data_IF_780739171066
#
_entry.id   IF_780739171066
#
_cell.length_a   1.000
_cell.length_b   1.000
_cell.length_c   1.000
_cell.angle_alpha   90.00
_cell.angle_beta   90.00
_cell.angle_gamma   90.00
#
_symmetry.space_group_name_H-M   'P 1'
#
loop_
_entity.id
_entity.type
_entity.pdbx_description
1 polymer ?
#
# COMPACT_ATOMS: atom_id res chain seq x y z
N UNK A 1 10.37 8.41 27.68
CA UNK A 1 10.81 7.28 26.69
C UNK A 1 10.20 7.40 25.73
N UNK A 2 9.36 8.65 25.03
CA UNK A 2 8.86 9.26 23.98
C UNK A 2 9.92 10.42 22.88
N UNK A 3 10.88 10.64 24.08
CA UNK A 3 12.29 11.71 23.60
C UNK A 3 13.51 11.38 22.66
N UNK A 4 13.41 9.78 22.31
CA UNK A 4 14.84 9.36 21.46
C UNK A 4 13.98 9.46 20.13
N UNK A 5 12.46 9.66 19.97
CA UNK A 5 12.19 9.35 18.25
C UNK A 5 12.49 11.21 17.70
N UNK A 6 12.11 11.97 18.24
CA UNK A 6 12.58 13.37 17.78
C UNK A 6 13.87 13.55 17.15
N UNK A 7 14.89 13.07 17.17
CA UNK A 7 16.18 13.13 16.73
C UNK A 7 17.28 11.98 16.27
N UNK A 8 16.42 11.39 15.10
CA UNK A 8 16.96 10.86 13.91
C UNK A 8 17.75 11.43 13.00
N UNK A 9 18.81 11.76 12.50
CA UNK A 9 18.96 12.27 11.30
C UNK A 9 19.15 12.15 9.88
N UNK A 10 18.30 10.88 9.69
CA UNK A 10 18.65 9.90 8.39
C UNK A 10 17.18 9.79 7.67
N UNK A 11 16.80 10.92 7.51
CA UNK A 11 15.97 11.68 6.28
C UNK A 11 17.01 12.33 4.95
N UNK A 12 16.89 10.80 4.07
CA UNK A 12 17.63 11.02 3.27
C UNK A 12 17.04 12.08 2.44
N UNK A 13 18.20 13.51 1.88
CA UNK A 13 17.45 14.65 1.60
C UNK A 13 16.33 14.57 -0.03
N UNK A 14 16.54 12.97 -0.83
CA UNK A 14 15.20 13.15 -1.81
C UNK A 14 14.07 12.71 -1.01
N UNK A 15 14.13 12.07 0.01
CA UNK A 15 12.30 12.02 0.63
C UNK A 15 12.53 12.76 1.53
N UNK A 16 13.16 13.80 1.61
CA UNK A 16 12.96 14.94 2.10
C UNK A 16 12.22 15.88 1.46
N UNK A 17 12.52 15.83 0.64
CA UNK A 17 11.96 16.66 -0.93
C UNK A 17 10.90 16.48 -1.24
N UNK A 18 10.60 15.16 -1.53
CA UNK A 18 9.16 14.49 -1.85
C UNK A 18 8.21 14.76 -0.83
N UNK A 19 8.57 14.20 0.60
CA UNK A 19 7.57 14.64 1.38
C UNK A 19 6.84 16.11 2.14
N UNK A 20 8.29 17.16 1.66
CA UNK A 20 7.73 18.26 1.78
C UNK A 20 6.39 18.78 0.28
N UNK A 21 6.71 18.11 -0.41
CA UNK A 21 6.03 18.38 -1.62
C UNK A 21 4.26 17.99 -2.00
N UNK A 22 4.48 16.78 -1.14
CA UNK A 22 3.04 16.61 -0.69
C UNK A 22 2.16 17.08 -0.17
N UNK A 23 2.69 17.83 1.13
CA UNK A 23 2.69 18.16 2.27
C UNK A 23 1.86 19.89 1.41
N UNK A 24 2.70 20.51 0.96
CA UNK A 24 2.93 22.20 0.33
C UNK A 24 1.55 21.54 -0.79
N UNK A 25 1.19 20.73 -1.19
CA UNK A 25 -0.18 20.71 -2.14
C UNK A 25 -1.25 20.64 -1.07
N UNK A 26 -1.17 19.96 -0.73
CA UNK A 26 -2.37 19.54 0.46
C UNK A 26 -2.93 20.60 1.12
N UNK A 27 -1.99 21.51 1.65
CA UNK A 27 -1.89 22.93 2.30
C UNK A 27 -2.24 24.06 1.31
N UNK A 28 -1.96 24.00 0.14
CA UNK A 28 -2.73 24.78 -0.97
C UNK A 28 -3.93 24.96 -1.35
N UNK A 29 -3.95 23.20 -1.26
CA UNK A 29 -5.25 22.77 -1.99
C UNK A 29 -6.10 23.40 -0.59
N UNK A 30 -5.74 23.06 0.54
CA UNK A 30 -7.10 23.77 1.45
C UNK A 30 -7.27 25.37 1.81
N UNK A 31 -5.96 25.90 1.86
CA UNK A 31 -5.91 27.42 1.86
C UNK A 31 -6.97 28.02 0.41
N UNK A 32 -6.60 27.08 -0.56
CA UNK A 32 -8.05 27.73 -1.23
C UNK A 32 -9.47 26.94 -1.61
N UNK A 33 -9.55 25.90 -0.44
CA UNK A 33 -10.96 25.68 0.02
C UNK A 33 -11.06 26.50 0.89
N UNK A 34 -10.59 27.20 1.66
CA UNK A 34 -10.73 28.23 3.51
C UNK A 34 -11.07 29.60 2.29
N UNK A 35 -10.51 29.89 1.49
CA UNK A 35 -10.23 31.22 1.07
C UNK A 35 -12.00 31.29 0.10
N UNK A 36 -12.42 30.05 -0.65
CA UNK A 36 -13.47 29.71 -1.05
C UNK A 36 -14.71 29.92 0.09
N UNK A 37 -14.14 29.49 1.14
CA UNK A 37 -15.60 29.56 1.88
C UNK A 37 -15.66 30.99 2.99
N UNK A 38 -14.58 31.98 3.12
CA UNK A 38 -14.29 32.78 4.30
C UNK A 38 -14.84 33.79 4.02
N UNK A 39 -15.28 34.11 2.72
CA UNK A 39 -16.39 35.29 2.24
C UNK A 39 -17.85 35.09 2.95
N UNK A 40 -18.21 34.11 2.93
CA UNK A 40 -19.70 33.05 3.33
C UNK A 40 -19.81 33.20 4.97
N UNK A 41 -18.80 32.40 5.24
CA UNK A 41 -18.42 31.70 6.95
C UNK A 41 -17.01 32.07 7.73
N UNK A 42 -17.39 31.80 9.02
CA UNK A 42 -16.26 32.01 9.29
C UNK A 42 -15.90 30.63 10.10
N UNK A 43 -14.96 30.07 9.46
CA UNK A 43 -14.52 28.26 9.72
C UNK A 43 -14.12 28.82 11.33
N UNK A 44 -14.70 27.75 12.08
CA UNK A 44 -14.30 27.72 13.62
C UNK A 44 -13.56 26.32 13.86
N UNK A 45 -13.68 25.18 13.00
CA UNK A 45 -13.33 24.09 12.95
C UNK A 45 -12.70 23.55 11.21
N UNK A 46 -12.03 22.14 11.55
CA UNK A 46 -11.60 21.73 10.52
C UNK A 46 -11.44 20.02 10.56
N UNK A 47 -12.12 19.52 9.68
CA UNK A 47 -11.81 17.78 9.51
C UNK A 47 -11.71 17.54 8.25
N UNK A 48 -10.95 16.38 8.36
CA UNK A 48 -10.38 15.80 6.51
C UNK A 48 -10.43 14.28 6.91
N UNK A 49 -10.69 13.21 6.39
CA UNK A 49 -10.65 11.91 5.71
C UNK A 49 -9.85 11.91 5.08
N UNK A 50 -9.09 11.10 4.65
CA UNK A 50 -8.94 10.28 3.75
C UNK A 50 -8.70 9.02 3.41
N UNK A 51 -9.40 8.34 2.79
CA UNK A 51 -9.50 6.89 2.32
C UNK A 51 -8.46 6.45 1.08
N UNK A 52 -7.63 5.93 1.18
CA UNK A 52 -6.13 5.72 0.47
C UNK A 52 -6.58 4.70 -1.11
N UNK A 53 -7.55 3.54 -0.30
CA UNK A 53 -7.93 2.57 -1.75
C UNK A 53 -9.10 3.47 -1.86
N UNK A 54 -10.18 3.87 -1.50
CA UNK A 54 -10.76 4.31 -2.66
C UNK A 54 -10.62 6.02 -3.10
N UNK A 55 -9.33 6.21 -3.11
CA UNK A 55 -8.88 7.40 -3.37
C UNK A 55 -10.04 8.63 -3.34
N UNK A 56 -10.67 9.14 -2.25
CA UNK A 56 -11.23 9.99 -1.86
C UNK A 56 -10.86 10.63 -0.45
N UNK A 57 -11.10 11.91 -0.58
CA UNK A 57 -10.81 12.89 0.67
C UNK A 57 -11.98 13.17 0.92
N UNK A 58 -12.35 13.17 1.97
CA UNK A 58 -13.54 14.12 2.76
C UNK A 58 -13.09 15.03 3.19
N UNK A 59 -13.37 16.41 3.16
CA UNK A 59 -12.50 17.87 3.46
C UNK A 59 -14.37 18.04 4.26
N UNK A 60 -14.05 18.28 5.72
CA UNK A 60 -15.31 19.04 6.29
C UNK A 60 -14.91 19.92 7.56
N UNK A 61 -15.56 20.90 7.03
CA UNK A 61 -15.49 22.18 8.68
C UNK A 61 -16.75 22.48 8.86
N UNK A 62 -16.52 23.11 10.31
CA UNK A 62 -18.02 23.84 10.97
C UNK A 62 -17.75 25.27 11.04
N UNK A 63 -18.81 26.31 10.55
CA UNK A 63 -18.48 27.83 9.77
C UNK A 63 -19.64 28.13 10.60
N UNK A 64 -19.44 29.38 11.21
CA UNK A 64 -20.65 29.88 11.17
C UNK A 64 -21.22 31.14 9.92
N UNK A 65 -22.15 30.87 9.40
CA UNK A 65 -23.02 31.57 8.15
C UNK A 65 -22.79 32.96 8.63
N UNK A 66 -22.25 33.84 7.98
CA UNK A 66 -21.85 35.33 8.00
C UNK A 66 -22.86 36.02 7.39
N UNK A 67 -23.55 35.44 5.87
CA UNK A 67 -24.18 36.10 5.01
C UNK A 67 -24.83 34.67 4.44
N UNK A 68 -26.02 34.84 3.98
CA UNK A 68 -27.05 33.54 3.07
C UNK A 68 -27.00 34.44 1.76
N UNK A 69 -26.33 35.48 1.68
CA UNK A 69 -26.46 36.22 -0.13
C UNK A 69 -25.16 35.74 -0.76
N UNK A 70 -25.64 34.66 -2.08
CA UNK A 70 -25.00 34.29 -2.56
C UNK A 70 -24.77 32.99 -2.72
N UNK A 71 -23.42 32.38 -3.69
CA UNK A 71 -23.08 30.92 -4.13
C UNK A 71 -21.27 31.20 -3.60
N UNK A 72 -21.00 29.79 -3.27
CA UNK A 72 -19.77 30.10 -2.83
C UNK A 72 -19.39 28.69 -4.00
N UNK A 73 -18.24 29.18 -5.25
CA UNK A 73 -17.54 28.30 -6.01
C UNK A 73 -16.23 27.94 -5.24
N UNK A 74 -16.16 26.53 -5.59
CA UNK A 74 -15.54 25.56 -4.94
C UNK A 74 -14.27 24.95 -6.18
N UNK A 75 -13.40 25.38 -6.20
CA UNK A 75 -12.84 25.33 -7.85
C UNK A 75 -11.94 23.37 -8.23
N UNK A 76 -12.96 22.73 -7.32
CA UNK A 76 -12.15 21.43 -7.22
C UNK A 76 -13.95 20.83 -7.75
N UNK A 77 -13.86 19.62 -8.49
CA UNK A 77 -14.98 19.19 -8.53
C UNK A 77 -15.06 18.00 -7.33
N UNK A 78 -16.33 17.59 -6.78
CA UNK A 78 -16.79 17.39 -5.57
C UNK A 78 -17.17 16.35 -6.58
N UNK A 79 -17.42 14.62 -5.70
CA UNK A 79 -18.18 13.61 -6.08
C UNK A 79 -19.70 13.55 -5.25
N UNK A 80 -19.40 14.41 -3.88
CA UNK A 80 -21.23 15.08 -3.14
C UNK A 80 -20.63 16.29 -2.13
N UNK A 81 -21.63 16.89 -1.85
CA UNK A 81 -21.44 18.13 -0.91
C UNK A 81 -22.86 18.25 -0.43
N UNK A 82 -22.43 18.66 0.81
CA UNK A 82 -23.58 18.64 2.03
C UNK A 82 -23.48 19.74 2.58
N UNK A 83 -24.38 20.55 3.35
CA UNK A 83 -24.26 21.68 4.39
C UNK A 83 -25.44 21.08 5.52
N UNK A 84 -25.44 20.91 6.51
CA UNK A 84 -25.95 20.31 7.76
C UNK A 84 -26.07 21.90 8.62
N UNK A 85 -26.92 22.01 9.61
CA UNK A 85 -27.11 23.04 10.49
C UNK A 85 -26.98 21.94 11.75
N UNK A 86 -25.66 22.44 12.65
CA UNK A 86 -25.78 21.11 13.94
C UNK A 86 -27.40 20.92 14.56
N UNK A 87 -27.75 21.81 14.66
CA UNK A 87 -28.87 21.55 15.63
C UNK A 87 -29.52 20.18 14.92
N UNK A 88 -29.98 20.36 13.61
CA UNK A 88 -31.13 19.90 13.55
C UNK A 88 -30.41 18.66 12.80
N UNK A 89 -29.22 18.79 12.08
CA UNK A 89 -28.45 17.63 11.24
C UNK A 89 -28.83 16.94 9.77
N UNK A 90 -30.51 17.93 9.77
CA UNK A 90 -30.73 17.70 7.93
C UNK A 90 -29.65 17.95 7.47
N UNK A 91 -29.64 17.20 5.87
CA UNK A 91 -28.92 17.31 4.87
C UNK A 91 -29.78 18.07 3.79
N UNK A 92 -29.12 19.02 3.82
CA UNK A 92 -29.37 20.47 2.38
C UNK A 92 -28.68 19.90 1.66
N UNK A 93 -28.91 18.92 0.20
CA UNK A 93 -28.01 19.22 -0.68
C UNK A 93 -28.08 20.71 -1.78
N UNK A 94 -27.37 21.44 -1.57
CA UNK A 94 -27.32 22.65 -1.89
C UNK A 94 -26.41 23.05 -3.03
N UNK A 95 -25.52 22.12 -3.63
CA UNK A 95 -24.69 21.87 -4.76
C UNK A 95 -25.20 22.01 -6.23
N UNK A 96 -24.70 22.36 -6.91
CA UNK A 96 -24.77 22.24 -8.24
C UNK A 96 -23.55 22.26 -9.23
N UNK A 97 -22.97 21.60 -9.75
CA UNK A 97 -21.98 21.37 -10.95
C UNK A 97 -21.49 21.64 -12.31
N UNK A 98 -20.87 22.58 -12.41
CA UNK A 98 -21.04 23.39 -13.36
C UNK A 98 -19.63 23.32 -13.34
N UNK A 99 -19.00 22.68 -15.30
CA UNK A 99 -17.56 23.42 -15.90
C UNK A 99 -16.85 22.99 -14.91
N UNK A 100 -16.35 21.48 -14.22
CA UNK A 100 -15.60 20.87 -13.21
C UNK A 100 -15.62 21.96 -11.64
N UNK A 101 -16.51 22.73 -11.48
CA UNK A 101 -16.59 23.77 -9.84
C UNK A 101 -18.03 23.08 -9.75
N UNK A 102 -18.10 23.13 -7.84
CA UNK A 102 -18.64 23.12 -7.44
C UNK A 102 -19.32 24.33 -6.82
N UNK A 103 -20.68 24.69 -6.73
CA UNK A 103 -21.17 25.94 -6.32
C UNK A 103 -21.85 25.03 -5.27
N UNK A 104 -21.98 25.66 -4.18
CA UNK A 104 -23.03 26.16 -3.32
C UNK A 104 -23.64 27.26 -2.75
N UNK A 105 -25.46 26.51 -3.13
CA UNK A 105 -26.36 27.82 -3.01
C UNK A 105 -26.45 28.34 -1.08
N UNK A 106 -26.36 29.53 -0.84
CA UNK A 106 -26.57 29.86 0.70
C UNK A 106 -27.94 30.33 0.89
N UNK A 107 -29.04 30.70 -0.23
CA UNK A 107 -29.95 31.47 -0.10
C UNK A 107 -31.03 30.39 0.82
N UNK A 108 -31.03 29.11 1.16
CA UNK A 108 -31.79 28.66 2.14
C UNK A 108 -31.41 28.67 3.76
N UNK A 109 -30.59 29.00 3.44
CA UNK A 109 -29.69 29.07 5.09
C UNK A 109 -30.01 30.61 5.81
N UNK A 110 -30.04 29.94 6.89
CA UNK A 110 -30.28 31.10 8.33
C UNK A 110 -29.01 31.85 8.59
N UNK A 111 -28.76 33.36 8.76
CA UNK A 111 -27.60 33.63 8.72
C UNK A 111 -27.03 33.44 10.23
N UNK A 112 -26.26 33.47 10.52
CA UNK A 112 -25.48 33.46 12.46
C UNK A 112 -25.62 32.44 12.93
N UNK A 113 -26.02 31.22 11.93
CA UNK A 113 -25.77 29.42 12.53
C UNK A 113 -24.60 29.16 12.38
N UNK A 114 -24.46 28.07 12.98
CA UNK A 114 -23.54 27.26 12.36
C UNK A 114 -24.08 25.37 11.97
N UNK A 115 -23.04 25.65 10.59
CA UNK A 115 -23.13 24.43 9.98
C UNK A 115 -21.43 23.72 9.64
N UNK A 116 -22.24 22.40 9.33
CA UNK A 116 -21.40 21.71 9.15
C UNK A 116 -21.19 21.46 7.29
N UNK A 117 -20.60 21.96 6.76
CA UNK A 117 -20.11 22.01 5.48
C UNK A 117 -19.03 20.18 5.04
N UNK A 118 -19.55 19.68 4.06
CA UNK A 118 -18.80 18.08 3.83
C UNK A 118 -18.92 18.60 2.61
N UNK A 119 -17.24 17.95 1.66
CA UNK A 119 -17.40 17.73 0.46
C UNK A 119 -16.02 16.79 0.45
N UNK A 120 -16.50 15.54 -0.65
CA UNK A 120 -16.10 14.18 -1.20
C UNK A 120 -15.30 14.94 -2.45
N UNK A 121 -14.28 15.01 -2.03
CA UNK A 121 -13.18 15.09 -2.92
C UNK A 121 -12.59 13.99 -3.63
N UNK A 122 -12.24 13.70 -4.99
CA UNK A 122 -11.18 12.60 -5.54
C UNK A 122 -9.87 13.13 -5.62
N UNK A 123 -9.29 11.87 -4.98
CA UNK A 123 -7.85 11.72 -5.39
C UNK A 123 -7.18 11.51 -6.10
N UNK A 124 -6.53 12.30 -7.20
CA UNK A 124 -5.69 11.93 -8.50
C UNK A 124 -4.34 11.29 -8.44
N UNK A 125 -3.50 11.92 -7.14
CA UNK A 125 -2.40 11.86 -7.19
C UNK A 125 -1.88 10.59 -6.38
N UNK A 126 -1.06 9.47 -6.66
CA UNK A 126 -0.83 8.98 -5.62
C UNK A 126 0.35 8.78 -4.94
N UNK A 127 1.12 9.68 -4.92
CA UNK A 127 2.45 10.00 -4.68
C UNK A 127 1.70 11.32 -3.48
N UNK A 128 0.56 11.64 -3.69
CA UNK A 128 -0.02 12.79 -2.47
C UNK A 128 0.20 12.01 -1.20
N UNK A 129 -0.17 10.21 -1.17
CA UNK A 129 -0.93 9.58 0.14
C UNK A 129 0.61 9.05 0.50
N UNK A 130 1.28 8.75 0.00
CA UNK A 130 2.95 8.36 0.11
C UNK A 130 3.12 9.35 0.60
N UNK A 131 3.37 10.86 0.68
CA UNK A 131 3.64 11.84 1.24
C UNK A 131 3.27 12.38 2.95
N UNK A 132 1.98 11.66 3.36
CA UNK A 132 1.50 11.33 4.01
C UNK A 132 1.91 10.82 5.31
N UNK A 133 2.63 9.47 5.19
CA UNK A 133 2.82 8.58 5.72
C UNK A 133 4.20 8.25 5.41
N UNK A 134 5.25 8.26 6.54
CA UNK A 134 6.43 7.31 6.62
C UNK A 134 5.92 6.12 7.14
N UNK A 135 6.32 5.25 6.34
CA UNK A 135 6.37 3.82 6.35
C UNK A 135 7.70 3.35 6.38
N UNK A 136 8.54 2.58 7.66
CA UNK A 136 9.45 2.01 7.93
C UNK A 136 9.72 0.38 7.59
N UNK A 137 10.51 -0.21 6.99
CA UNK A 137 10.54 -1.69 6.49
C UNK A 137 11.85 -1.89 6.90
N UNK A 138 12.46 -2.59 8.08
CA UNK A 138 13.91 -2.99 7.77
C UNK A 138 14.12 -4.11 6.76
N UNK A 139 15.32 -3.54 6.08
CA UNK A 139 15.91 -4.36 4.59
C UNK A 139 16.59 -5.72 5.81
N UNK A 140 16.43 -5.80 6.58
CA UNK A 140 16.61 -7.34 7.03
C UNK A 140 15.82 -8.15 8.53
N UNK A 141 15.56 -9.29 7.78
CA UNK A 141 14.55 -9.64 8.81
C UNK A 141 15.38 -10.23 10.31
N UNK A 142 14.34 -9.88 11.44
CA UNK A 142 14.58 -10.58 12.79
C UNK A 142 14.61 -12.84 12.13
N UNK A 143 15.44 -13.08 12.07
CA UNK A 143 15.65 -14.52 11.44
C UNK A 143 16.14 -15.72 13.06
N UNK A 144 15.14 -16.48 13.17
CA UNK A 144 15.28 -17.38 13.87
C UNK A 144 15.28 -18.66 13.16
N UNK A 145 15.04 -20.02 13.50
CA UNK A 145 15.39 -21.30 12.54
C UNK A 145 13.79 -21.61 12.27
N UNK A 146 13.28 -21.48 12.92
CA UNK A 146 11.66 -21.41 12.44
C UNK A 146 10.94 -20.30 11.55
N UNK A 147 11.48 -18.78 11.73
CA UNK A 147 10.00 -18.06 11.23
C UNK A 147 11.28 -16.91 10.97
N UNK A 148 10.36 -15.89 9.98
CA UNK A 148 11.42 -14.47 9.56
C UNK A 148 10.82 -13.65 9.81
N UNK A 149 11.07 -12.35 11.56
CA UNK A 149 10.11 -11.87 11.32
C UNK A 149 10.64 -9.94 10.85
N UNK A 150 9.57 -9.51 9.52
CA UNK A 150 9.73 -8.07 9.52
C UNK A 150 9.00 -7.27 10.42
N UNK A 151 9.77 -6.67 11.54
CA UNK A 151 8.79 -5.50 11.99
C UNK A 151 8.58 -3.87 10.71
N UNK A 152 7.16 -3.58 11.27
CA UNK A 152 6.67 -2.66 10.30
C UNK A 152 6.20 -1.64 10.79
N UNK A 153 6.47 -0.46 10.91
CA UNK A 153 5.86 0.75 11.41
C UNK A 153 5.48 1.74 10.40
N UNK A 154 4.21 2.55 9.63
CA UNK A 154 3.56 3.71 9.88
C UNK A 154 3.11 4.52 10.80
N UNK A 155 3.39 5.76 10.23
CA UNK A 155 3.51 6.43 10.75
C UNK A 155 3.07 8.33 10.46
N UNK A 156 2.04 9.07 10.39
CA UNK A 156 1.75 10.54 9.75
C UNK A 156 3.12 11.37 10.02
N UNK A 157 3.33 12.31 8.77
CA UNK A 157 4.39 12.69 8.91
C UNK A 157 3.93 14.35 9.36
N UNK A 158 5.05 15.21 9.92
CA UNK A 158 4.18 16.68 10.16
C UNK A 158 3.08 16.53 11.37
N UNK A 159 2.76 15.75 12.08
CA UNK A 159 1.76 15.72 13.15
C UNK A 159 1.60 16.88 13.73
N UNK A 160 2.93 17.69 14.10
CA UNK A 160 2.51 18.96 15.13
C UNK A 160 1.56 19.54 14.07
N UNK A 161 1.88 19.97 12.40
CA UNK A 161 0.68 20.66 11.87
C UNK A 161 -0.73 19.97 11.18
N UNK A 162 -0.91 19.07 11.48
CA UNK A 162 -2.26 18.27 11.34
C UNK A 162 -2.86 18.92 13.03
N UNK A 163 -1.97 18.92 14.49
CA UNK A 163 -3.33 19.08 14.91
C UNK A 163 -3.41 20.38 15.22
N UNK A 164 -2.67 21.67 14.97
CA UNK A 164 -2.45 22.88 14.60
C UNK A 164 -4.03 22.95 13.45
N UNK A 165 -3.79 22.55 12.19
CA UNK A 165 -4.84 22.64 10.98
C UNK A 165 -5.91 22.00 11.26
N UNK A 166 -6.43 20.74 11.78
CA UNK A 166 -7.16 20.21 11.99
C UNK A 166 -7.54 19.15 13.34
N UNK A 167 -8.86 19.84 14.04
CA UNK A 167 -9.34 18.90 14.99
C UNK A 167 -9.14 17.49 15.02
N UNK A 168 -9.91 16.84 13.98
CA UNK A 168 -9.61 15.37 12.91
C UNK A 168 -9.08 15.47 12.03
N UNK A 169 -8.22 14.25 12.07
CA UNK A 169 -7.66 14.23 10.58
C UNK A 169 -7.24 12.51 10.72
N UNK A 170 -7.65 11.70 9.54
CA UNK A 170 -7.75 10.16 9.82
C UNK A 170 -7.73 9.56 8.37
N UNK A 171 -6.39 8.88 8.39
CA UNK A 171 -6.21 8.13 7.00
C UNK A 171 -6.28 6.83 7.39
N UNK A 172 -7.30 6.30 6.44
CA UNK A 172 -7.47 4.84 6.19
C UNK A 172 -6.93 4.21 4.99
N UNK A 173 -6.61 2.38 4.96
CA UNK A 173 -6.47 1.86 4.14
C UNK A 173 -4.83 1.99 4.05
N UNK A 174 -3.93 2.18 4.98
CA UNK A 174 -2.69 2.70 4.19
C UNK A 174 -2.23 1.15 4.03
N UNK A 175 -1.23 1.07 2.85
CA UNK A 175 -0.65 0.51 2.38
C UNK A 175 0.94 0.20 2.85
N UNK A 176 1.66 -0.67 3.31
CA UNK A 176 2.60 -1.49 3.60
C UNK A 176 3.14 -3.13 3.30
N UNK A 177 3.77 -2.31 2.16
CA UNK A 177 4.55 -3.95 0.98
C UNK A 177 5.77 -4.14 1.52
N UNK A 178 5.70 -5.30 2.26
CA UNK A 178 6.61 -5.82 2.66
C UNK A 178 7.23 -6.66 1.72
N UNK A 179 8.56 -6.97 1.68
CA UNK A 179 9.42 -7.86 0.90
C UNK A 179 9.81 -9.19 1.41
N UNK A 180 9.14 -10.53 1.30
CA UNK A 180 9.29 -11.98 1.85
C UNK A 180 10.26 -12.15 0.97
N UNK A 181 11.95 -12.60 1.43
CA UNK A 181 12.68 -13.21 0.40
C UNK A 181 12.22 -14.84 0.57
N UNK A 182 12.36 -15.52 -0.16
CA UNK A 182 11.58 -17.04 -0.52
C UNK A 182 12.86 -17.59 -1.22
N UNK A 183 13.89 -17.23 -1.74
CA UNK A 183 14.97 -18.22 -2.72
C UNK A 183 15.65 -18.58 -2.12
N UNK A 184 15.95 -18.11 -0.85
CA UNK A 184 17.46 -18.94 -0.06
C UNK A 184 16.54 -20.42 0.54
N UNK A 185 15.58 -20.28 0.93
CA UNK A 185 13.98 -21.67 1.60
C UNK A 185 14.23 -22.44 0.02
N UNK A 186 14.04 -21.86 -1.10
CA UNK A 186 14.09 -23.11 -1.96
C UNK A 186 15.29 -23.61 -2.67
N UNK A 187 16.27 -22.33 -2.62
CA UNK A 187 17.60 -23.14 -3.14
C UNK A 187 17.96 -24.17 -2.29
N UNK A 188 17.65 -24.34 -0.98
CA UNK A 188 18.14 -25.25 0.15
C UNK A 188 17.28 -26.36 -0.03
N UNK A 189 16.44 -26.30 -0.50
CA UNK A 189 15.33 -27.37 -0.96
C UNK A 189 15.50 -28.37 -2.20
N UNK A 190 15.34 -27.55 -3.11
CA UNK A 190 15.24 -28.12 -4.74
C UNK A 190 16.78 -28.66 -4.51
N UNK A 191 16.69 -30.26 -4.76
CA UNK A 191 17.97 -31.08 -5.10
C UNK A 191 18.56 -30.35 -6.48
N UNK A 192 20.03 -30.13 -6.56
CA UNK A 192 21.00 -30.42 -7.78
C UNK A 192 20.40 -30.45 -8.92
N UNK A 193 20.14 -32.01 -8.77
CA UNK A 193 19.85 -32.45 -10.28
C UNK A 193 18.72 -31.82 -10.44
N UNK A 194 17.83 -32.01 -10.32
CA UNK A 194 16.63 -30.86 -10.76
C UNK A 194 16.98 -29.79 -11.24
N UNK A 195 17.37 -28.85 -10.34
CA UNK A 195 18.53 -27.39 -10.91
C UNK A 195 19.04 -27.81 -12.30
N UNK A 196 19.69 -28.40 -12.38
CA UNK A 196 20.67 -29.04 -13.83
C UNK A 196 19.40 -29.42 -14.75
N UNK A 197 18.59 -30.08 -14.52
CA UNK A 197 17.78 -30.89 -15.37
C UNK A 197 16.98 -29.50 -16.31
N UNK A 198 16.24 -27.94 -15.09
CA UNK A 198 15.90 -26.98 -15.65
C UNK A 198 16.82 -26.45 -16.40
N UNK A 199 17.80 -25.90 -16.26
CA UNK A 199 19.06 -25.75 -16.50
C UNK A 199 19.39 -26.22 -17.74
N UNK A 200 18.99 -27.31 -18.32
CA UNK A 200 19.20 -28.26 -20.11
C UNK A 200 18.27 -28.13 -20.71
N UNK A 201 16.90 -28.14 -19.92
CA UNK A 201 15.62 -27.43 -20.97
C UNK A 201 16.23 -26.21 -21.47
N UNK A 202 16.16 -25.12 -20.36
CA UNK A 202 16.37 -24.24 -20.97
C UNK A 202 17.51 -23.53 -22.37
N UNK A 203 18.61 -24.12 -21.78
CA UNK A 203 19.94 -24.05 -22.98
C UNK A 203 18.81 -24.71 -24.30
N UNK A 204 18.49 -26.33 -24.19
CA UNK A 204 18.21 -26.55 -25.56
C UNK A 204 17.15 -25.59 -25.83
N UNK A 205 16.22 -24.88 -25.04
CA UNK A 205 14.84 -24.00 -25.89
C UNK A 205 15.14 -22.25 -26.17
N UNK A 206 16.30 -22.26 -25.79
CA UNK A 206 16.32 -20.94 -25.77
C UNK A 206 17.83 -20.32 -26.16
N UNK A 207 19.14 -21.35 -26.57
CA UNK A 207 20.26 -21.20 -26.94
C UNK A 207 20.83 -20.99 -28.35
N UNK A 208 20.91 -20.42 -28.84
CA UNK A 208 21.50 -20.95 -30.70
C UNK A 208 22.46 -21.38 -30.30
N UNK A 209 22.51 -22.82 -30.54
CA UNK A 209 23.29 -23.85 -30.68
C UNK A 209 23.77 -24.50 -32.19
N UNK A 210 24.59 -25.10 -32.20
CA UNK A 210 25.02 -26.03 -33.40
C UNK A 210 24.19 -27.57 -32.93
N UNK A 211 24.59 -28.37 -34.48
CA UNK A 211 24.12 -29.62 -33.82
C UNK A 211 24.54 -30.77 -33.16
N UNK A 212 26.34 -30.15 -32.64
CA UNK A 212 26.63 -31.14 -31.93
C UNK A 212 25.84 -30.92 -30.48
N UNK A 213 26.39 -29.56 -30.12
CA UNK A 213 25.83 -28.97 -29.03
C UNK A 213 24.50 -29.64 -28.40
N UNK A 214 23.37 -29.02 -29.47
CA UNK A 214 22.33 -29.59 -29.18
C UNK A 214 22.22 -31.25 -29.13
N UNK A 215 22.81 -31.83 -29.66
CA UNK A 215 22.70 -33.01 -29.24
C UNK A 215 23.44 -34.03 -27.95
N UNK A 216 24.72 -33.45 -27.62
CA UNK A 216 25.11 -33.46 -26.63
C UNK A 216 23.95 -33.23 -25.17
N UNK A 217 22.98 -32.44 -25.36
CA UNK A 217 22.48 -31.44 -23.76
C UNK A 217 20.94 -32.42 -24.29
N UNK A 218 20.75 -32.96 -25.20
CA UNK A 218 19.50 -33.94 -25.74
C UNK A 218 19.69 -35.50 -25.10
N UNK A 219 20.97 -36.07 -25.32
CA UNK A 219 21.35 -37.11 -24.10
C UNK A 219 21.36 -36.48 -22.58
N UNK A 220 22.51 -35.67 -22.38
CA UNK A 220 22.18 -35.05 -20.99
C UNK A 220 20.76 -35.00 -20.42
N UNK A 221 19.70 -34.61 -21.43
CA UNK A 221 18.54 -34.91 -20.90
C UNK A 221 18.17 -35.96 -20.73
N UNK A 222 18.00 -37.06 -21.60
CA UNK A 222 17.64 -37.94 -21.64
C UNK A 222 18.12 -39.24 -20.63
N UNK A 223 19.50 -38.81 -20.00
CA UNK A 223 20.27 -39.53 -18.97
C UNK A 223 19.43 -39.24 -17.88
N UNK A 224 18.83 -37.78 -17.48
CA UNK A 224 18.25 -37.44 -16.18
C UNK A 224 17.03 -37.72 -16.50
N UNK A 225 16.36 -37.63 -17.56
CA UNK A 225 14.60 -38.25 -17.65
C UNK A 225 14.92 -40.55 -16.75
N UNK A 226 16.11 -40.70 -16.16
CA UNK A 226 16.43 -41.67 -15.80
C UNK A 226 16.87 -41.60 -14.60
N UNK A 227 16.45 -40.47 -13.81
CA UNK A 227 16.65 -39.89 -12.47
C UNK A 227 15.52 -40.53 -12.17
N UNK A 228 15.47 -39.74 -10.61
CA UNK A 228 14.47 -39.85 -9.64
C UNK A 228 13.02 -39.00 -9.86
N UNK A 229 13.37 -37.98 -10.77
CA UNK A 229 12.65 -37.08 -11.50
C UNK A 229 12.11 -37.32 -12.77
N UNK A 230 12.05 -37.93 -13.05
CA UNK A 230 12.05 -38.14 -14.58
C UNK A 230 10.32 -39.03 -15.20
N UNK A 231 9.81 -37.76 -15.68
CA UNK A 231 8.52 -38.19 -15.87
C UNK A 231 7.27 -36.74 -15.05
N UNK A 232 8.22 -36.70 -13.78
CA UNK A 232 7.12 -36.01 -12.94
C UNK A 232 7.46 -34.50 -12.74
N UNK A 233 8.96 -34.07 -13.59
CA UNK A 233 8.88 -32.81 -13.30
C UNK A 233 8.21 -31.42 -13.78
N UNK A 234 7.32 -32.14 -14.46
CA UNK A 234 5.97 -30.73 -15.30
C UNK A 234 5.37 -30.66 -13.97
N UNK A 235 5.22 -31.78 -13.24
CA UNK A 235 3.90 -31.69 -11.87
C UNK A 235 4.97 -30.95 -11.32
N UNK A 236 5.79 -31.38 -10.60
CA UNK A 236 6.79 -31.01 -9.54
C UNK A 236 6.97 -29.13 -10.16
N UNK A 237 7.17 -28.79 -10.83
CA UNK A 237 6.86 -27.28 -11.37
C UNK A 237 5.76 -26.60 -11.08
N UNK A 238 4.60 -27.33 -11.44
CA UNK A 238 3.04 -27.00 -11.31
C UNK A 238 2.66 -27.04 -9.73
N UNK A 239 3.28 -27.73 -8.80
CA UNK A 239 2.84 -27.72 -7.45
C UNK A 239 3.61 -26.99 -6.79
N UNK A 240 4.72 -26.67 -7.23
CA UNK A 240 5.78 -25.93 -6.80
C UNK A 240 5.39 -24.11 -6.99
N UNK A 241 4.89 -23.76 -8.20
CA UNK A 241 4.32 -22.51 -8.88
C UNK A 241 3.48 -22.45 -7.90
N UNK A 242 2.00 -23.33 -7.16
CA UNK A 242 1.07 -23.29 -6.91
C UNK A 242 1.36 -22.93 -5.28
N UNK A 243 2.92 -23.10 -4.59
CA UNK A 243 3.18 -22.49 -3.31
C UNK A 243 3.08 -20.90 -3.63
N UNK A 244 3.37 -20.51 -4.67
CA UNK A 244 3.48 -19.46 -4.65
C UNK A 244 2.07 -18.73 -5.41
N UNK A 245 1.20 -18.75 -4.99
CA UNK A 245 0.00 -18.35 -5.31
C UNK A 245 -0.58 -17.56 -4.10
N UNK A 246 -1.20 -16.51 -4.34
CA UNK A 246 -1.40 -15.20 -3.62
C UNK A 246 -2.26 -16.55 -2.17
N UNK A 247 -3.63 -16.90 -2.91
CA UNK A 247 -4.32 -18.26 -1.81
C UNK A 247 -3.16 -18.93 -0.70
N UNK A 248 -2.48 -19.54 -1.88
CA UNK A 248 -1.84 -20.80 -1.05
C UNK A 248 -0.65 -19.96 0.26
N UNK A 249 0.04 -19.02 -0.33
CA UNK A 249 1.35 -18.84 0.15
C UNK A 249 0.95 -17.54 1.51
N UNK A 250 -0.66 -17.41 1.77
CA UNK A 250 -1.07 -16.33 2.25
C UNK A 250 -1.07 -17.67 4.00
N UNK A 251 -1.18 -18.98 3.85
CA UNK A 251 -1.11 -19.75 4.86
C UNK A 251 0.42 -19.58 5.81
N UNK A 252 1.32 -18.97 5.53
CA UNK A 252 3.03 -19.36 5.81
C UNK A 252 3.04 -17.49 6.41
N UNK A 253 1.75 -16.64 5.99
CA UNK A 253 1.83 -15.62 6.80
C UNK A 253 1.48 -15.36 7.63
N UNK A 254 1.80 -14.55 9.31
CA UNK A 254 0.99 -14.03 10.11
C UNK A 254 1.00 -12.75 10.24
N UNK A 255 -0.02 -11.70 10.70
CA UNK A 255 0.93 -10.15 10.68
C UNK A 255 0.17 -10.30 12.27
N UNK A 256 1.19 -9.85 12.98
CA UNK A 256 0.81 -9.13 14.62
C UNK A 256 0.96 -7.57 14.71
N UNK A 257 0.21 -6.98 15.83
CA UNK A 257 0.33 -5.95 16.02
C UNK A 257 -0.81 -5.34 15.52
N UNK A 258 -0.78 -3.84 15.31
CA UNK A 258 -2.44 -2.70 14.84
C UNK A 258 -2.07 -2.83 13.07
N UNK A 259 -1.64 -4.18 12.47
CA UNK A 259 -2.02 -4.45 11.32
C UNK A 259 -2.37 -5.54 10.65
N UNK A 260 -3.29 -4.96 9.32
CA UNK A 260 -4.11 -5.91 9.07
C UNK A 260 -3.45 -7.14 7.82
N UNK A 261 -4.09 -7.97 7.42
CA UNK A 261 -3.52 -8.61 6.48
C UNK A 261 -4.52 -8.50 5.37
N UNK A 262 -4.19 -7.92 3.99
CA UNK A 262 -4.69 -7.75 2.54
C UNK A 262 -4.77 -8.61 1.92
N UNK A 263 -3.28 -8.81 0.85
CA UNK A 263 -3.16 -9.42 0.32
C UNK A 263 -1.59 -9.73 -0.30
N UNK A 264 -1.45 -10.77 -0.95
CA UNK A 264 0.08 -11.00 -1.20
C UNK A 264 0.19 -11.33 -3.27
N UNK A 265 1.46 -10.59 -3.45
CA UNK A 265 1.68 -10.32 -5.01
C UNK A 265 3.16 -11.20 -5.26
N UNK A 266 3.24 -11.42 -6.03
CA UNK A 266 4.32 -12.93 -6.70
C UNK A 266 5.36 -11.50 -7.04
N UNK A 267 6.57 -11.32 -6.41
CA UNK A 267 7.51 -10.41 -6.81
C UNK A 267 8.16 -11.24 -8.23
N UNK A 268 9.66 -10.77 -8.70
CA UNK A 268 10.21 -11.00 -9.76
C UNK A 268 10.67 -12.53 -9.74
N UNK A 269 10.68 -13.07 -10.32
CA UNK A 269 11.38 -14.64 -10.54
C UNK A 269 13.03 -14.38 -10.46
N UNK A 270 13.50 -15.53 -9.60
CA UNK A 270 14.49 -15.85 -9.21
C UNK A 270 15.19 -16.03 -10.41
N UNK A 271 15.33 -16.93 -11.81
CA UNK A 271 16.03 -17.11 -12.75
C UNK A 271 15.59 -16.07 -14.08
N UNK A 272 16.30 -16.11 -14.96
CA UNK A 272 15.58 -15.22 -16.32
C UNK A 272 15.03 -16.54 -17.21
N UNK A 273 14.63 -17.65 -16.47
CA UNK A 273 14.15 -18.51 -17.76
C UNK A 273 13.00 -18.05 -18.19
N UNK A 274 12.38 -18.84 -19.80
CA UNK A 274 11.39 -18.43 -20.22
C UNK A 274 9.83 -18.98 -19.67
N UNK A 275 10.54 -20.57 -18.48
CA UNK A 275 9.88 -20.91 -17.67
C UNK A 275 9.80 -20.20 -16.42
N UNK A 276 8.52 -19.70 -15.59
CA UNK A 276 8.42 -19.04 -14.32
C UNK A 276 8.79 -20.49 -13.28
N UNK A 277 9.80 -20.14 -12.68
CA UNK A 277 10.28 -21.07 -11.86
C UNK A 277 9.56 -21.17 -10.11
N UNK A 278 10.28 -19.96 -9.77
CA UNK A 278 9.99 -19.03 -8.73
C UNK A 278 10.08 -18.08 -8.52
N UNK A 279 9.70 -17.21 -7.41
CA UNK A 279 9.96 -15.99 -7.30
C UNK A 279 11.10 -15.58 -6.32
N UNK A 280 11.71 -14.45 -6.34
CA UNK A 280 12.54 -14.14 -5.40
C UNK A 280 12.55 -14.03 -3.89
N UNK A 281 11.25 -12.86 -4.23
CA UNK A 281 10.60 -12.81 -3.07
C UNK A 281 9.29 -12.89 -3.29
N UNK A 282 8.27 -12.86 -2.14
CA UNK A 282 6.64 -12.59 -1.90
C UNK A 282 6.64 -11.22 -1.39
N UNK A 283 5.57 -10.14 -2.23
CA UNK A 283 5.38 -9.03 -1.59
C UNK A 283 4.11 -8.92 -0.86
N UNK A 284 4.22 -9.16 0.41
CA UNK A 284 2.92 -9.29 1.40
C UNK A 284 2.71 -7.84 1.28
N UNK A 285 1.21 -7.45 1.13
CA UNK A 285 0.57 -6.45 1.32
C UNK A 285 -0.18 -6.62 2.91
N UNK A 286 0.07 -5.47 3.95
CA UNK A 286 -0.62 -5.23 5.13
C UNK A 286 -1.18 -3.55 4.89
N UNK A 287 -2.28 -3.66 6.07
CA UNK A 287 -3.01 -2.37 5.83
C UNK A 287 -2.89 -1.88 7.02
N UNK A 288 -2.79 -0.63 7.34
CA UNK A 288 -3.67 0.13 9.22
C UNK A 288 -4.23 1.68 8.81
N UNK A 289 -4.64 1.76 10.01
CA UNK A 289 -5.11 3.41 9.57
C UNK A 289 -4.34 3.88 10.64
N UNK A 290 -4.72 5.76 10.36
CA UNK A 290 -4.11 6.32 11.47
C UNK A 290 -4.63 7.76 11.62
N UNK A 291 -4.61 8.01 12.64
CA UNK A 291 -5.54 9.21 13.40
C UNK A 291 -4.28 10.32 14.24
N UNK A 292 -4.68 11.83 14.55
CA UNK A 292 -4.09 12.40 15.45
C UNK A 292 -3.82 11.50 16.90
N UNK A 293 -4.90 10.87 17.07
CA UNK A 293 -4.75 10.18 18.53
C UNK A 293 -3.35 8.60 18.73
N UNK A 294 -3.74 8.05 17.23
CA UNK A 294 -2.74 7.27 17.31
C UNK A 294 -2.04 7.35 15.75
N UNK A 295 -1.30 8.36 16.17
CA UNK A 295 -0.13 8.73 14.68
C UNK A 295 0.58 8.16 14.40
N UNK A 296 0.75 7.09 14.97
CA UNK A 296 2.04 6.20 14.59
C UNK A 296 1.47 4.75 15.34
N UNK A 297 1.64 3.62 14.37
CA UNK A 297 1.38 2.36 14.41
C UNK A 297 2.37 1.17 14.22
N UNK A 298 3.08 0.21 15.43
CA UNK A 298 4.07 -0.65 15.05
C UNK A 298 3.21 -2.04 14.71
N UNK A 299 4.02 -3.30 13.87
CA UNK A 299 3.57 -4.19 13.85
C UNK A 299 4.79 -4.88 13.27
N UNK A 300 4.45 -6.43 13.01
CA UNK A 300 5.01 -7.44 12.69
C UNK A 300 4.42 -8.27 11.95
N UNK A 301 5.62 -8.49 10.62
CA UNK A 301 5.01 -9.71 9.08
C UNK A 301 5.80 -10.78 9.88
N UNK A 302 5.11 -11.97 9.98
CA UNK A 302 5.87 -13.19 10.12
C UNK A 302 6.03 -14.29 9.70
N UNK A 303 6.89 -14.47 8.64
CA UNK A 303 7.05 -15.52 7.56
C UNK A 303 7.43 -16.78 8.33
N UNK A 304 6.51 -18.09 8.25
CA UNK A 304 6.45 -19.31 8.68
C UNK A 304 7.85 -20.15 7.96
N UNK A 305 8.72 -20.21 7.91
CA UNK A 305 9.90 -20.12 7.00
C UNK A 305 10.22 -21.91 7.22
N UNK A 306 9.55 -22.58 8.50
CA UNK A 306 9.78 -23.84 8.76
C UNK A 306 8.77 -24.36 7.83
N UNK A 307 7.72 -24.40 8.33
CA UNK A 307 6.51 -24.98 6.83
C UNK A 307 6.61 -24.94 5.86
N UNK A 308 6.57 -23.66 5.26
CA UNK A 308 6.93 -23.45 4.17
C UNK A 308 8.13 -24.46 3.48
N UNK A 309 9.31 -24.60 3.75
CA UNK A 309 10.82 -25.91 3.60
C UNK A 309 9.77 -26.98 3.73
N UNK A 310 9.47 -27.34 4.41
CA UNK A 310 8.64 -28.60 4.71
C UNK A 310 8.05 -28.96 3.45
N UNK A 311 6.49 -27.77 2.85
CA UNK A 311 5.93 -27.90 1.97
C UNK A 311 6.99 -28.22 0.75
N UNK A 312 8.02 -27.73 0.90
CA UNK A 312 8.86 -27.20 -0.40
C UNK A 312 9.61 -29.04 -0.28
N UNK A 313 9.87 -29.41 0.76
CA UNK A 313 10.22 -31.02 0.57
C UNK A 313 9.71 -32.04 0.16
N UNK A 314 8.56 -32.01 0.60
CA UNK A 314 7.22 -32.77 0.29
C UNK A 314 7.48 -33.33 -1.01
N UNK A 315 7.46 -32.46 -2.04
CA UNK A 315 7.50 -32.22 -3.37
C UNK A 315 8.48 -32.65 -4.18
N UNK A 316 9.44 -33.01 -3.19
CA UNK A 316 10.93 -34.07 -3.93
C UNK A 316 11.10 -35.31 -3.71
N UNK A 317 9.83 -35.54 -2.11
CA UNK A 317 10.10 -36.75 -1.93
C UNK A 317 9.55 -38.07 -2.80
#
# INVERSE_FOLDING_TARGET
MIDQILNNPLVTKMGEVVLRKGFEKLTERMNVLDASFSGAFEILDRAMVINVLEKTQKYSFIGRLKTNRGRVKIPYTTTRAFIRPILSLDKIPVFEQKNGETILHLKNLKPKEDYIVELDLKIHDDKFVESLVYTKIPKEPEEDDHLKKYPISAQLTHLKYWENAFSRFELYGIDVKVDVAVHQEIKLKVPRQFEDYLRTIYKLASVPMDRTQQLRLVMKLSKQQHSKFGGKELDIIRELQQLFTPAKFSKYIEIKGEFRYDDVARGPDFNELPIPTWPKKMIVVSRTDLDLQTPAKRGEVLFKKKEFMEDIGDLFE
#
